data_IF_010323457388
#
_entry.id   IF_010323457388
#
_cell.length_a   1.000
_cell.length_b   1.000
_cell.length_c   1.000
_cell.angle_alpha   90.00
_cell.angle_beta   90.00
_cell.angle_gamma   90.00
#
_symmetry.space_group_name_H-M   'P 1'
#
loop_
_entity.id
_entity.type
_entity.pdbx_description
1 polymer ?
#
# COMPACT_ATOMS: atom_id res chain seq x y z
N UNK A 1 -24.19 -27.03 -2.50
CA UNK A 1 -23.62 -25.85 -2.38
C UNK A 1 -23.12 -25.67 -3.82
N UNK A 2 -23.50 -24.42 -4.44
CA UNK A 2 -23.02 -24.13 -5.49
C UNK A 2 -21.76 -24.28 -6.05
N UNK A 3 -20.88 -24.29 -7.25
CA UNK A 3 -19.68 -24.89 -7.25
C UNK A 3 -18.75 -23.21 -7.40
N UNK A 4 -19.32 -21.99 -7.32
CA UNK A 4 -19.60 -20.42 -6.98
C UNK A 4 -19.24 -20.02 -6.02
N UNK A 5 -20.00 -20.59 -5.09
CA UNK A 5 -20.26 -20.41 -3.42
C UNK A 5 -18.82 -20.59 -3.04
N UNK A 6 -18.60 -22.02 -3.55
CA UNK A 6 -17.81 -22.83 -3.03
C UNK A 6 -15.84 -21.67 -3.22
N UNK A 7 -15.75 -21.45 -4.61
CA UNK A 7 -14.73 -20.69 -5.41
C UNK A 7 -14.69 -19.41 -4.38
N UNK A 8 -15.63 -19.18 -4.10
CA UNK A 8 -15.73 -17.89 -3.08
C UNK A 8 -14.99 -18.14 -1.68
N UNK A 9 -15.63 -18.93 -1.70
CA UNK A 9 -14.97 -18.96 0.55
C UNK A 9 -13.55 -19.53 0.07
N UNK A 10 -13.27 -20.59 -0.75
CA UNK A 10 -11.79 -20.42 -1.05
C UNK A 10 -10.73 -19.37 -1.21
N UNK A 11 -11.24 -18.64 -1.69
CA UNK A 11 -10.84 -17.25 -2.39
C UNK A 11 -11.18 -16.11 -1.10
N UNK A 12 -11.39 -16.63 -0.38
CA UNK A 12 -11.35 -15.46 1.21
C UNK A 12 -10.74 -16.28 1.85
N UNK A 13 -10.83 -17.41 2.12
CA UNK A 13 -9.75 -18.26 2.98
C UNK A 13 -8.48 -18.20 3.03
N UNK A 14 -8.45 -18.14 1.45
CA UNK A 14 -6.55 -18.13 0.93
C UNK A 14 -6.71 -16.45 1.57
N UNK A 15 -7.40 -15.78 1.37
CA UNK A 15 -6.90 -14.26 1.56
C UNK A 15 -6.67 -14.20 3.23
N UNK A 16 -7.28 -14.42 4.15
CA UNK A 16 -7.32 -15.01 5.60
C UNK A 16 -6.27 -15.77 5.68
N UNK A 17 -5.74 -16.57 5.51
CA UNK A 17 -4.31 -17.46 5.83
C UNK A 17 -3.52 -16.45 5.42
N UNK A 18 -3.42 -15.40 4.27
CA UNK A 18 -2.05 -14.78 3.83
C UNK A 18 -1.91 -13.98 4.92
N UNK A 19 -3.56 -13.24 5.66
CA UNK A 19 -3.20 -12.11 6.47
C UNK A 19 -3.21 -12.39 7.68
N UNK A 20 -3.61 -13.83 8.19
CA UNK A 20 -2.95 -14.48 9.38
C UNK A 20 -1.03 -14.99 9.51
N UNK A 21 -0.51 -15.06 8.15
CA UNK A 21 1.01 -14.92 8.28
C UNK A 21 1.78 -13.77 8.10
N UNK A 22 1.03 -12.96 8.57
CA UNK A 22 1.49 -11.07 8.90
C UNK A 22 1.62 -10.29 7.65
N UNK A 23 0.79 -10.73 6.80
CA UNK A 23 0.39 -9.52 5.05
C UNK A 23 -0.80 -8.76 5.75
N UNK A 24 -0.38 -7.39 5.32
CA UNK A 24 -1.49 -5.92 5.38
C UNK A 24 -2.35 -6.26 4.15
N UNK A 25 -3.28 -6.16 4.73
CA UNK A 25 -4.64 -5.94 3.66
C UNK A 25 -4.84 -4.41 3.27
N UNK A 26 -4.16 -4.46 1.61
CA UNK A 26 -4.60 -2.59 1.13
C UNK A 26 -5.85 -2.69 0.71
N UNK A 27 -6.38 -3.65 0.75
CA UNK A 27 -7.82 -3.42 -0.01
C UNK A 27 -7.16 -3.56 -1.55
N UNK A 28 -7.39 -4.86 -2.25
CA UNK A 28 -7.06 -5.30 -3.81
C UNK A 28 -5.85 -5.28 -3.86
N UNK A 29 -4.59 -5.17 -2.61
CA UNK A 29 -3.70 -6.22 -2.78
C UNK A 29 -3.40 -6.59 -1.09
N UNK A 30 -2.08 -7.72 -0.86
CA UNK A 30 -1.45 -7.83 0.06
C UNK A 30 0.19 -7.10 0.37
N UNK A 31 0.52 -6.31 1.23
CA UNK A 31 1.64 -6.23 1.37
C UNK A 31 2.45 -6.78 2.54
N UNK A 32 3.44 -7.58 2.66
CA UNK A 32 4.33 -8.11 3.34
C UNK A 32 5.15 -7.00 3.60
N UNK A 33 5.70 -6.60 5.30
CA UNK A 33 6.01 -5.64 6.01
C UNK A 33 7.23 -5.98 6.02
N UNK A 34 8.05 -6.95 6.05
CA UNK A 34 9.21 -7.43 6.23
C UNK A 34 9.78 -6.86 4.98
N UNK A 35 9.39 -7.39 3.84
CA UNK A 35 10.25 -7.74 2.67
C UNK A 35 9.94 -6.09 1.67
N UNK A 36 8.46 -5.86 1.91
CA UNK A 36 8.24 -4.78 0.99
C UNK A 36 7.61 -5.14 -0.13
N UNK A 37 7.36 -6.64 -0.40
CA UNK A 37 6.35 -7.47 -1.30
C UNK A 37 5.27 -7.30 -1.50
N UNK A 38 4.65 -6.88 -2.64
CA UNK A 38 3.62 -6.58 -2.78
C UNK A 38 2.38 -8.03 -3.74
N UNK A 39 1.57 -8.07 -3.56
CA UNK A 39 0.94 -8.99 -3.95
C UNK A 39 -0.62 -8.75 -4.54
N UNK A 40 -1.04 -8.84 -5.81
CA UNK A 40 -2.05 -8.49 -6.43
C UNK A 40 -2.81 -9.85 -7.19
N UNK A 41 -3.59 -10.59 -6.67
CA UNK A 41 -4.27 -11.49 -7.82
C UNK A 41 -3.12 -12.54 -7.57
N UNK A 42 -2.47 -13.26 -8.92
CA UNK A 42 -1.58 -13.87 -8.57
C UNK A 42 -0.02 -13.29 -8.67
N UNK A 43 0.11 -12.15 -9.01
CA UNK A 43 1.40 -11.48 -9.27
C UNK A 43 1.98 -10.63 -8.05
N UNK A 44 3.50 -11.22 -8.09
CA UNK A 44 4.09 -10.19 -7.01
C UNK A 44 5.10 -9.63 -7.12
N UNK A 45 5.82 -8.04 -6.30
CA UNK A 45 6.73 -7.37 -6.89
C UNK A 45 6.92 -6.96 -5.83
N UNK A 46 8.59 -7.07 -5.66
CA UNK A 46 9.74 -6.47 -4.50
C UNK A 46 9.76 -5.24 -5.03
N UNK A 47 9.18 -4.12 -3.96
CA UNK A 47 9.22 -2.71 -4.30
C UNK A 47 11.18 -2.09 -3.59
N UNK A 48 11.35 -1.27 -4.45
CA UNK A 48 12.03 -0.40 -3.57
C UNK A 48 12.06 0.00 -2.22
N UNK A 49 12.81 0.05 -1.16
CA UNK A 49 12.93 0.03 0.01
C UNK A 49 11.67 1.61 0.87
N UNK A 50 11.87 2.66 -0.19
CA UNK A 50 11.21 3.85 0.13
C UNK A 50 10.03 3.62 -0.14
N UNK A 51 9.38 3.09 -1.35
CA UNK A 51 8.58 3.10 -2.22
C UNK A 51 8.04 1.94 -1.31
N UNK A 52 8.11 1.38 -0.60
CA UNK A 52 8.32 0.22 0.34
C UNK A 52 7.71 0.73 2.12
N UNK A 53 8.52 1.64 2.30
CA UNK A 53 8.10 2.49 3.47
C UNK A 53 6.98 2.93 3.51
N UNK A 54 7.08 4.06 2.10
CA UNK A 54 5.68 4.64 2.04
C UNK A 54 4.34 3.96 2.10
N UNK A 55 4.17 2.90 1.07
CA UNK A 55 2.87 1.83 0.77
C UNK A 55 2.61 1.15 2.26
N UNK A 56 3.64 1.27 3.09
CA UNK A 56 3.34 0.04 4.31
C UNK A 56 3.14 1.55 5.47
N UNK A 57 3.32 2.26 5.19
CA UNK A 57 2.86 3.77 6.24
C UNK A 57 1.42 3.93 6.06
N UNK A 58 1.01 4.19 4.79
CA UNK A 58 -0.51 4.43 4.20
C UNK A 58 -1.03 3.54 4.14
N UNK A 59 -0.67 1.71 4.05
CA UNK A 59 -1.71 1.01 4.72
C UNK A 59 -2.09 0.58 5.82
N UNK A 60 -1.25 0.70 6.42
CA UNK A 60 -1.12 0.50 8.37
C UNK A 60 -2.04 1.91 9.06
N UNK A 61 -2.06 3.07 8.01
CA UNK A 61 -2.66 4.26 8.49
C UNK A 61 -4.29 4.48 7.96
N UNK A 62 -4.27 3.60 6.93
CA UNK A 62 -5.66 3.77 6.22
C UNK A 62 -6.81 3.54 6.74
N UNK A 63 -8.24 4.34 6.45
CA UNK A 63 -7.87 5.35 5.27
C UNK A 63 -7.60 6.40 6.00
N UNK A 64 -7.09 6.99 7.40
CA UNK A 64 -6.32 8.60 7.74
C UNK A 64 -4.83 9.12 7.03
N UNK A 65 -5.08 9.87 6.85
CA UNK A 65 -3.61 11.12 6.31
C UNK A 65 -2.43 10.65 7.29
N UNK A 66 -1.53 10.29 6.56
CA UNK A 66 -0.45 10.29 6.90
C UNK A 66 0.60 11.58 6.79
N UNK A 67 1.19 12.08 7.44
CA UNK A 67 1.46 13.91 6.85
C UNK A 67 2.69 13.69 6.46
N UNK A 68 3.41 14.76 5.28
CA UNK A 68 4.30 14.78 4.69
C UNK A 68 5.43 14.60 5.61
N UNK A 69 5.28 15.20 6.94
CA UNK A 69 6.29 15.23 7.63
C UNK A 69 6.70 13.89 8.39
N UNK A 70 5.83 12.90 8.96
CA UNK A 70 5.96 11.76 9.08
C UNK A 70 6.38 10.80 8.55
N UNK A 71 6.09 10.44 6.74
CA UNK A 71 6.53 10.08 6.07
C UNK A 71 8.49 10.38 5.93
N UNK A 72 8.35 11.68 6.09
CA UNK A 72 10.07 11.58 5.92
C UNK A 72 10.58 11.32 6.84
N UNK A 73 9.97 11.33 7.95
CA UNK A 73 10.70 10.73 9.43
C UNK A 73 11.27 8.88 8.97
N UNK A 74 9.75 8.56 8.35
CA UNK A 74 9.97 6.90 7.77
C UNK A 74 11.21 6.42 7.23
N UNK A 75 11.14 7.74 5.87
CA UNK A 75 12.13 7.34 4.98
C UNK A 75 13.54 7.58 5.61
N UNK A 76 13.64 8.44 5.87
CA UNK A 76 15.35 9.34 5.98
C UNK A 76 15.34 9.32 7.84
N UNK A 77 14.44 9.07 8.75
CA UNK A 77 15.21 9.36 9.85
C UNK A 77 15.02 10.43 10.65
N UNK A 78 14.74 11.46 9.94
CA UNK A 78 15.12 12.47 10.55
C UNK A 78 13.72 13.66 9.61
N UNK A 79 13.76 14.83 10.27
CA UNK A 79 13.03 15.95 10.28
C UNK A 79 14.11 17.10 9.83
N UNK A 80 15.23 17.19 9.75
CA UNK A 80 16.37 18.06 9.19
C UNK A 80 16.58 17.69 8.14
N UNK A 81 16.61 18.91 6.90
CA UNK A 81 16.51 18.62 5.28
C UNK A 81 15.43 17.66 5.20
N UNK A 82 14.41 18.29 4.82
CA UNK A 82 13.34 17.20 4.20
C UNK A 82 13.57 17.85 2.79
N UNK A 83 13.78 16.99 1.81
CA UNK A 83 13.55 17.27 0.08
C UNK A 83 12.23 16.52 -0.07
N UNK A 84 11.37 18.16 -0.34
CA UNK A 84 10.07 17.81 -0.53
C UNK A 84 10.16 16.67 -2.00
N UNK A 85 11.06 17.20 -2.76
CA UNK A 85 11.43 16.48 -4.10
C UNK A 85 11.23 15.30 -4.14
N UNK A 86 12.24 14.85 -2.84
CA UNK A 86 13.00 13.30 -3.04
C UNK A 86 11.33 13.00 -2.30
N UNK A 87 10.53 13.40 -1.51
CA UNK A 87 9.04 12.85 -1.44
C UNK A 87 8.21 12.64 -2.35
N UNK A 88 8.18 13.54 -3.41
CA UNK A 88 7.35 13.87 -4.45
C UNK A 88 7.90 12.67 -5.55
N UNK A 89 9.39 12.47 -5.45
CA UNK A 89 9.88 11.64 -6.64
C UNK A 89 9.42 10.09 -6.01
N UNK A 90 9.44 9.85 -4.96
CA UNK A 90 9.53 8.48 -4.43
C UNK A 90 7.45 8.24 -4.33
N UNK A 91 6.67 9.23 -4.55
CA UNK A 91 5.53 9.31 -4.83
C UNK A 91 5.36 8.33 -6.18
N UNK A 92 5.92 9.41 -7.35
CA UNK A 92 6.02 9.33 -8.46
C UNK A 92 6.00 7.83 -9.16
N UNK A 93 7.23 7.52 -8.41
CA UNK A 93 7.65 6.32 -8.80
C UNK A 93 6.51 4.81 -8.11
N UNK A 94 6.28 5.00 -6.71
CA UNK A 94 5.48 4.42 -6.42
C UNK A 94 3.74 4.31 -6.94
N UNK A 95 3.70 5.44 -7.39
CA UNK A 95 2.47 5.36 -8.24
C UNK A 95 2.42 4.81 -9.82
N UNK A 96 3.37 4.71 -10.52
CA UNK A 96 4.05 3.96 -11.53
C UNK A 96 3.80 2.43 -10.92
N UNK A 97 4.68 2.43 -9.96
CA UNK A 97 4.28 0.48 -10.00
C UNK A 97 3.30 -0.13 -9.47
N UNK A 98 2.47 1.02 -8.96
CA UNK A 98 0.49 0.89 -8.29
C UNK A 98 0.01 0.64 -10.08
N UNK A 99 0.11 1.30 -10.33
CA UNK A 99 -0.59 1.49 -12.17
C UNK A 99 -0.25 0.70 -12.93
N UNK A 100 0.90 -0.57 -12.58
CA UNK A 100 0.95 -1.47 -13.33
C UNK A 100 -0.11 -2.62 -13.34
N UNK A 101 -0.61 -2.59 -11.46
CA UNK A 101 -1.59 -3.48 -10.62
C UNK A 101 -3.30 -2.27 -10.78
N UNK A 102 -3.23 -1.47 -11.68
CA UNK A 102 -4.38 -0.66 -11.73
C UNK A 102 -4.55 -0.20 -10.10
N UNK A 103 -4.00 0.05 -9.41
CA UNK A 103 -3.91 0.66 -8.04
C UNK A 103 -3.32 2.32 -8.25
N UNK A 104 -3.02 3.09 -9.07
CA UNK A 104 -2.42 4.24 -8.67
C UNK A 104 -3.46 5.27 -8.20
N UNK A 105 -5.18 4.97 -8.52
CA UNK A 105 -5.65 6.44 -8.62
C UNK A 105 -6.02 5.64 -6.68
N UNK A 106 -5.46 4.66 -5.95
CA UNK A 106 -5.54 4.70 -4.36
C UNK A 106 -5.10 5.58 -3.17
N UNK A 107 -3.58 6.18 -4.32
CA UNK A 107 -2.95 7.24 -3.38
C UNK A 107 -3.60 8.11 -3.78
N UNK A 108 -4.37 9.09 -2.25
CA UNK A 108 -5.29 10.28 -2.60
C UNK A 108 -3.78 11.32 -2.20
N UNK A 109 -3.66 12.50 -2.80
CA UNK A 109 -2.99 13.63 -2.62
C UNK A 109 -3.81 14.42 -1.39
N UNK A 110 -3.60 15.02 0.15
CA UNK A 110 -4.58 15.59 0.65
C UNK A 110 -3.81 16.84 0.68
N UNK A 111 -4.21 18.30 -0.29
CA UNK A 111 -3.23 19.44 -0.21
C UNK A 111 -3.20 20.19 1.30
N UNK A 112 -2.02 20.20 1.44
CA UNK A 112 -1.82 20.90 2.73
C UNK A 112 -1.31 20.11 4.08
N UNK A 113 -2.06 18.25 4.12
CA UNK A 113 -1.98 17.95 4.78
C UNK A 113 -0.98 16.53 4.89
N UNK A 114 -1.24 16.04 3.47
CA UNK A 114 -0.11 14.65 3.43
C UNK A 114 -1.22 13.71 1.84
N UNK A 115 -0.61 12.69 2.48
CA UNK A 115 -1.08 11.71 1.90
C UNK A 115 -2.28 10.55 2.27
N UNK A 116 -3.52 9.57 1.77
CA UNK A 116 -3.66 8.60 2.29
C UNK A 116 -3.74 7.31 1.12
N UNK A 117 -4.03 6.05 2.02
CA UNK A 117 -4.62 4.88 0.86
C UNK A 117 -6.31 4.85 0.92
N UNK A 118 -6.86 5.36 0.12
CA UNK A 118 -7.91 4.87 0.25
C UNK A 118 -8.87 3.86 0.49
N UNK A 119 -9.46 3.90 0.65
CA UNK A 119 -10.70 1.98 1.26
C UNK A 119 -10.76 1.63 -0.15
N UNK A 120 -10.94 0.56 -0.16
CA UNK A 120 -11.31 0.14 -1.26
C UNK A 120 -13.50 0.12 -1.43
N UNK A 121 -13.20 1.13 -1.95
CA UNK A 121 -15.08 0.87 -2.49
C UNK A 121 -15.80 -0.07 -2.71
N UNK A 122 -16.11 -0.71 -2.28
CA UNK A 122 -16.79 -2.49 -2.82
C UNK A 122 -18.32 -1.43 -3.48
N UNK A 123 -18.02 -1.97 -4.56
CA UNK A 123 -19.42 -1.39 -5.39
C UNK A 123 -20.30 -3.04 -4.86
#
# INVERSE_FOLDING_TARGET
MSRLLARIKNLLRRKEEQVQQGLLDGGGFLLDPNTFTIYVGNSSYLMPPNEGKILLALVKNSPKIVSKKELCIRLWGTEEFIDENALQVNFTRLRKTLREFGLEERIETVRGQGYRLKEQVRL
#
